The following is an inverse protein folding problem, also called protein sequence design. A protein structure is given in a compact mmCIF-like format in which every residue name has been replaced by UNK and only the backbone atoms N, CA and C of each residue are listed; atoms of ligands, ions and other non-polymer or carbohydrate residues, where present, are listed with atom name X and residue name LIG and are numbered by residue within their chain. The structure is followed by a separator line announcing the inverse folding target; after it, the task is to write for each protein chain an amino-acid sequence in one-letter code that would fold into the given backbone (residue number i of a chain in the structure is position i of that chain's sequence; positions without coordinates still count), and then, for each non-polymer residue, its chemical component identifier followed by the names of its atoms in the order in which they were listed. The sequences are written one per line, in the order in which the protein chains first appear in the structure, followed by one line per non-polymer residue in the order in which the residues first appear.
data_IF_536377070508
#
_entry.id   IF_536377070508
#
_cell.length_a   1.000
_cell.length_b   1.000
_cell.length_c   1.000
_cell.angle_alpha   90.00
_cell.angle_beta   90.00
_cell.angle_gamma   90.00
#
_symmetry.space_group_name_H-M   'P 1'
#
loop_
_entity.id
_entity.type
_entity.pdbx_description
1 polymer ?
#
# COMPACT_ATOMS: atom_id res chain seq x y z
N UNK A 1 0.95 81.46 -19.13
CA UNK A 1 1.15 80.86 -17.79
C UNK A 1 1.77 80.08 -17.44
N UNK A 2 2.02 79.23 -16.56
CA UNK A 2 3.25 78.55 -16.66
C UNK A 2 2.98 77.07 -16.26
N UNK A 3 3.66 75.86 -17.42
CA UNK A 3 3.52 74.62 -16.82
C UNK A 3 4.13 74.40 -15.55
N UNK A 4 3.78 73.35 -14.85
CA UNK A 4 3.88 72.76 -13.48
C UNK A 4 4.10 71.82 -13.52
N UNK A 5 5.80 71.25 -13.16
CA UNK A 5 6.33 69.60 -13.52
C UNK A 5 6.06 68.79 -11.79
N UNK A 6 5.92 67.78 -12.51
CA UNK A 6 6.17 66.75 -11.80
C UNK A 6 5.99 66.45 -10.13
N UNK A 7 5.40 65.44 -9.35
CA UNK A 7 5.93 64.38 -8.88
C UNK A 7 5.09 63.25 -8.90
N UNK A 8 5.54 61.80 -9.36
CA UNK A 8 4.76 61.08 -9.16
C UNK A 8 5.91 60.27 -7.98
N UNK A 9 5.48 60.40 -6.78
CA UNK A 9 6.15 59.61 -6.06
C UNK A 9 6.27 57.73 -6.01
N UNK A 10 7.45 57.46 -6.70
CA UNK A 10 7.36 55.81 -6.67
C UNK A 10 7.99 55.77 -5.02
N UNK A 11 7.07 54.77 -4.41
CA UNK A 11 7.32 54.44 -3.16
C UNK A 11 8.70 53.41 -3.17
N UNK A 12 9.77 53.81 -2.54
CA UNK A 12 11.30 52.85 -3.01
C UNK A 12 11.27 51.96 -1.61
N UNK A 13 11.11 50.42 -2.14
CA UNK A 13 11.36 49.79 -0.82
C UNK A 13 10.29 49.44 0.04
N UNK A 14 9.66 48.33 0.01
CA UNK A 14 9.13 47.13 0.54
C UNK A 14 9.36 46.05 -0.26
N UNK A 15 10.66 45.57 -0.26
CA UNK A 15 11.06 44.48 -1.06
C UNK A 15 11.08 43.66 0.44
N UNK A 16 9.51 42.92 0.82
CA UNK A 16 9.54 42.26 1.88
C UNK A 16 10.24 40.52 1.51
N UNK A 17 11.89 41.46 1.74
CA UNK A 17 12.55 39.90 1.51
C UNK A 17 11.91 38.60 2.17
N UNK A 18 11.17 37.74 1.80
CA UNK A 18 11.21 36.88 2.21
C UNK A 18 12.62 36.02 3.35
N UNK A 19 12.37 36.06 4.52
CA UNK A 19 13.88 34.93 5.36
C UNK A 19 13.33 33.42 5.13
N UNK A 20 13.79 33.35 3.74
CA UNK A 20 14.23 32.10 3.34
C UNK A 20 14.68 30.83 4.70
N UNK A 21 15.32 31.98 5.56
CA UNK A 21 16.50 31.01 6.43
C UNK A 21 15.28 30.82 7.68
N UNK A 22 14.72 31.88 7.94
CA UNK A 22 13.29 31.55 8.45
C UNK A 22 12.28 30.86 8.24
N UNK A 23 11.86 30.77 6.89
CA UNK A 23 10.71 29.87 6.27
C UNK A 23 11.26 28.13 6.24
N UNK A 24 12.84 28.03 6.37
CA UNK A 24 13.31 27.02 6.31
C UNK A 24 13.49 26.40 7.72
N UNK A 25 13.63 26.88 8.61
CA UNK A 25 13.51 26.76 9.90
C UNK A 25 12.07 25.71 10.43
N UNK A 26 10.84 26.32 9.78
CA UNK A 26 9.35 26.06 10.37
C UNK A 26 9.16 24.93 9.14
N UNK A 27 10.02 24.57 8.49
CA UNK A 27 9.89 23.04 8.15
C UNK A 27 10.17 22.41 8.60
N UNK A 28 9.81 21.61 9.70
CA UNK A 28 9.75 20.25 10.34
C UNK A 28 9.80 19.33 9.61
N UNK A 29 11.39 18.68 8.99
CA UNK A 29 11.10 17.67 8.50
C UNK A 29 10.66 15.83 9.26
N UNK A 30 10.31 16.36 10.71
CA UNK A 30 9.90 14.93 10.79
C UNK A 30 8.70 14.90 10.47
N UNK A 31 8.21 16.25 10.79
CA UNK A 31 6.70 16.07 10.39
C UNK A 31 6.27 16.12 9.35
N UNK A 32 6.76 16.25 8.29
CA UNK A 32 6.67 16.03 7.18
C UNK A 32 7.27 14.99 6.58
N UNK A 33 8.08 13.83 6.89
CA UNK A 33 8.46 12.53 6.82
C UNK A 33 7.24 11.58 7.76
N UNK A 34 6.65 12.23 9.05
CA UNK A 34 5.46 11.51 9.02
C UNK A 34 4.35 11.76 8.30
N UNK A 35 3.75 12.92 7.99
CA UNK A 35 2.76 13.09 7.43
C UNK A 35 2.51 12.21 6.07
N UNK A 36 3.90 12.46 4.75
CA UNK A 36 4.08 11.17 4.12
C UNK A 36 3.69 9.98 4.51
N UNK A 37 4.24 9.43 5.82
CA UNK A 37 4.07 7.99 6.17
C UNK A 37 3.02 7.59 6.27
N UNK A 38 2.16 8.24 6.93
CA UNK A 38 0.57 8.04 7.30
C UNK A 38 -0.26 8.41 5.88
N UNK A 39 0.04 9.38 4.96
CA UNK A 39 -0.62 9.43 4.09
C UNK A 39 -0.66 7.99 3.06
N UNK A 40 0.97 7.78 2.58
CA UNK A 40 0.95 6.62 2.70
C UNK A 40 0.49 5.15 2.91
N UNK A 41 0.34 5.27 4.35
CA UNK A 41 -0.14 4.41 5.20
C UNK A 41 -1.83 3.88 5.17
N UNK A 42 -2.49 4.96 4.71
CA UNK A 42 -3.97 5.07 5.05
C UNK A 42 -4.15 4.22 3.38
N UNK A 43 -3.62 5.09 2.44
CA UNK A 43 -3.47 4.54 0.75
C UNK A 43 -3.26 3.27 1.04
N UNK A 44 -2.46 2.29 1.36
CA UNK A 44 -2.06 1.30 1.16
C UNK A 44 -3.04 0.39 1.56
N UNK A 45 -3.43 0.64 3.11
CA UNK A 45 -5.02 0.15 3.87
C UNK A 45 -5.80 0.02 3.06
N UNK A 46 -5.79 1.22 2.38
CA UNK A 46 -7.74 1.32 1.57
C UNK A 46 -7.33 0.54 0.67
N UNK A 47 -5.90 0.39 -0.45
CA UNK A 47 -5.79 -0.63 -1.41
C UNK A 47 -5.96 -1.68 -0.73
N UNK A 48 -5.60 -2.76 0.00
CA UNK A 48 -5.66 -4.01 0.80
C UNK A 48 -7.16 -3.89 1.15
N UNK A 49 -8.11 -3.48 1.74
CA UNK A 49 -9.26 -3.68 2.28
C UNK A 49 -9.85 -3.61 1.16
N UNK A 50 -9.73 -3.26 -0.14
CA UNK A 50 -10.84 -2.85 -1.17
C UNK A 50 -10.33 -3.84 -2.29
N UNK A 51 -9.36 -4.61 -1.89
CA UNK A 51 -8.87 -5.49 -3.45
C UNK A 51 -9.29 -7.12 -2.98
N UNK A 52 -10.45 -7.20 -3.96
CA UNK A 52 -10.82 -9.07 -4.07
C UNK A 52 -9.64 -9.98 -3.65
N UNK A 53 -8.55 -9.77 -4.46
CA UNK A 53 -7.53 -10.52 -4.91
C UNK A 53 -6.50 -10.33 -3.53
N UNK A 54 -6.81 -9.51 -2.69
CA UNK A 54 -5.68 -9.49 -1.39
C UNK A 54 -6.84 -10.07 -0.45
N UNK A 55 -8.26 -10.13 -0.66
CA UNK A 55 -8.72 -10.56 0.69
C UNK A 55 -8.31 -11.76 2.05
N UNK A 56 -7.46 -13.01 1.32
CA UNK A 56 -7.02 -13.27 2.41
C UNK A 56 -6.06 -12.67 3.08
N UNK A 57 -4.86 -11.87 2.63
CA UNK A 57 -3.87 -10.96 2.67
C UNK A 57 -4.44 -10.18 4.01
N UNK A 58 -5.57 -9.63 3.76
CA UNK A 58 -6.30 -8.43 4.57
C UNK A 58 -6.32 -8.85 5.31
N UNK A 59 -6.85 -10.51 6.07
CA UNK A 59 -7.29 -10.93 7.15
C UNK A 59 -6.14 -10.86 8.43
N UNK A 60 -5.07 -10.84 7.78
CA UNK A 60 -3.70 -11.07 8.61
C UNK A 60 -2.48 -9.71 8.80
N UNK A 61 -2.35 -9.24 7.16
CA UNK A 61 -1.62 -8.08 7.54
C UNK A 61 -2.07 -6.66 7.54
N UNK A 62 -1.47 -6.42 8.94
CA UNK A 62 -2.32 -4.96 9.57
C UNK A 62 -1.74 -3.46 9.72
N UNK A 63 -0.33 -4.04 9.08
CA UNK A 63 0.95 -3.11 8.99
C UNK A 63 1.68 -2.62 7.79
N UNK A 64 1.40 -1.88 7.36
CA UNK A 64 3.08 -1.68 5.85
C UNK A 64 4.00 -2.07 6.30
N UNK A 65 4.40 -3.04 6.93
CA UNK A 65 5.83 -3.22 6.98
C UNK A 65 6.45 -4.05 6.47
N UNK A 66 7.68 -4.29 6.94
CA UNK A 66 8.23 -5.91 6.53
C UNK A 66 7.90 -7.36 7.24
N UNK A 67 7.45 -8.38 6.44
CA UNK A 67 6.61 -9.22 6.91
C UNK A 67 7.73 -10.24 7.96
N UNK A 68 7.34 -10.80 9.15
CA UNK A 68 8.45 -11.13 10.10
C UNK A 68 8.64 -12.33 9.90
N UNK A 69 7.98 -12.81 8.95
CA UNK A 69 8.79 -14.27 8.68
C UNK A 69 9.98 -14.22 7.65
N UNK A 70 9.99 -13.27 7.10
CA UNK A 70 11.15 -13.06 6.05
C UNK A 70 12.88 -13.19 7.17
N UNK A 71 12.57 -12.35 8.20
CA UNK A 71 13.72 -12.24 9.76
C UNK A 71 13.66 -14.10 10.36
N UNK A 72 12.54 -14.36 10.61
CA UNK A 72 12.21 -15.76 11.86
C UNK A 72 12.37 -17.09 11.48
N UNK A 73 11.74 -17.06 9.78
CA UNK A 73 12.19 -18.58 8.90
C UNK A 73 13.33 -18.84 8.14
N UNK A 74 14.13 -19.54 8.86
CA UNK A 74 15.84 -19.99 8.58
C UNK A 74 15.97 -20.23 7.49
N UNK A 75 15.15 -21.47 7.13
CA UNK A 75 15.09 -22.31 5.58
C UNK A 75 14.52 -21.32 4.36
N UNK A 76 15.21 -20.88 3.35
CA UNK A 76 15.11 -20.03 2.25
C UNK A 76 13.82 -20.83 1.26
N UNK A 77 13.53 -22.30 1.45
CA UNK A 77 12.69 -23.34 0.75
C UNK A 77 11.39 -22.31 1.38
N UNK A 78 10.99 -22.38 2.64
CA UNK A 78 9.94 -22.43 3.55
C UNK A 78 9.61 -20.63 3.50
N UNK A 79 11.09 -20.06 3.50
CA UNK A 79 10.64 -18.45 3.01
C UNK A 79 10.24 -18.44 1.58
N UNK A 80 10.46 -18.61 1.26
CA UNK A 80 10.19 -18.36 -0.68
C UNK A 80 8.37 -19.16 -1.11
N UNK A 81 8.31 -20.13 -0.35
CA UNK A 81 6.93 -20.46 -0.34
C UNK A 81 5.90 -19.63 0.25
N UNK A 82 6.39 -18.84 1.75
CA UNK A 82 5.36 -18.07 2.61
C UNK A 82 5.38 -16.63 1.82
N UNK A 83 6.42 -16.34 0.84
CA UNK A 83 6.45 -15.16 -0.21
C UNK A 83 5.69 -15.50 -1.20
N UNK A 84 5.83 -16.62 -1.88
CA UNK A 84 4.81 -16.64 -2.94
C UNK A 84 3.27 -17.16 -2.42
N UNK A 85 3.10 -17.43 -1.33
CA UNK A 85 1.67 -17.50 -0.97
C UNK A 85 1.44 -15.95 -0.50
N UNK A 86 1.75 -14.80 -0.05
CA UNK A 86 1.54 -14.08 0.54
C UNK A 86 1.08 -12.63 -0.58
N UNK A 87 1.58 -13.08 -1.46
CA UNK A 87 1.97 -12.37 -2.94
C UNK A 87 1.14 -13.37 -4.10
N UNK A 88 0.22 -14.14 -3.92
CA UNK A 88 -0.79 -15.19 -4.45
C UNK A 88 -0.21 -15.66 -5.97
N UNK A 89 1.60 -15.81 -5.70
CA UNK A 89 2.10 -16.55 -6.64
C UNK A 89 1.84 -18.21 -6.42
N UNK A 90 0.65 -18.94 -6.43
CA UNK A 90 0.51 -20.10 -6.10
C UNK A 90 -0.77 -20.71 -6.59
N UNK A 91 -0.61 -21.88 -6.61
CA UNK A 91 -1.37 -22.52 -7.72
C UNK A 91 -3.01 -23.29 -7.59
N UNK A 92 -3.14 -22.55 -6.43
CA UNK A 92 -5.06 -22.66 -5.99
C UNK A 92 -5.67 -22.44 -7.03
N UNK A 93 -6.82 -23.12 -7.02
CA UNK A 93 -8.06 -22.48 -8.25
C UNK A 93 -8.62 -21.14 -8.60
N UNK A 94 -8.39 -20.53 -6.76
CA UNK A 94 -8.49 -19.32 -6.84
C UNK A 94 -7.84 -18.24 -7.55
N UNK A 95 -6.45 -18.85 -7.81
CA UNK A 95 -5.48 -17.82 -8.65
C UNK A 95 -5.61 -18.44 -9.90
N UNK A 96 -5.63 -20.06 -10.21
CA UNK A 96 -5.19 -20.24 -11.11
C UNK A 96 -6.55 -20.83 -12.54
N UNK A 97 -7.84 -20.80 -11.76
CA UNK A 97 -8.99 -20.88 -12.22
C UNK A 97 -9.14 -18.86 -13.05
N UNK A 98 -8.56 -17.99 -11.83
CA UNK A 98 -8.69 -16.60 -12.40
C UNK A 98 -7.90 -17.05 -13.99
N UNK A 99 -6.94 -17.18 -13.93
CA UNK A 99 -6.27 -17.09 -15.43
C UNK A 99 -6.73 -18.01 -16.85
N UNK A 100 -7.69 -18.82 -15.84
CA UNK A 100 -8.78 -19.71 -17.18
C UNK A 100 -10.02 -18.86 -17.42
N UNK A 101 -10.36 -17.55 -16.51
CA UNK A 101 -11.76 -17.00 -16.57
C UNK A 101 -12.74 -17.92 -16.04
N UNK A 102 -12.44 -18.72 -15.21
CA UNK A 102 -13.36 -19.40 -14.28
C UNK A 102 -14.18 -18.70 -13.40
N UNK A 103 -15.23 -18.28 -13.39
CA UNK A 103 -16.00 -17.91 -12.20
C UNK A 103 -15.45 -18.02 -10.78
N UNK A 104 -15.60 -17.03 -10.00
CA UNK A 104 -15.18 -17.34 -9.07
C UNK A 104 -15.00 -18.57 -7.85
N UNK A 105 -17.01 -18.37 -7.75
CA UNK A 105 -18.03 -19.49 -7.36
C UNK A 105 -17.47 -20.71 -7.36
N UNK A 106 -17.09 -21.31 -8.67
CA UNK A 106 -16.42 -22.41 -9.57
C UNK A 106 -15.65 -22.82 -9.19
N UNK A 107 -14.79 -21.90 -9.19
CA UNK A 107 -13.08 -22.26 -8.42
C UNK A 107 -12.64 -23.61 -7.33
N UNK A 108 -13.69 -24.36 -7.62
CA UNK A 108 -13.40 -25.75 -6.33
C UNK A 108 -11.83 -26.34 -5.78
N UNK A 109 -11.76 -26.39 -4.99
CA UNK A 109 -10.92 -27.65 -4.25
C UNK A 109 -10.83 -28.79 -5.16
N UNK A 110 -9.80 -29.35 -5.87
CA UNK A 110 -9.90 -30.30 -6.56
C UNK A 110 -9.28 -31.52 -5.32
N UNK A 111 -9.02 -31.67 -4.34
CA UNK A 111 -8.41 -32.51 -3.17
C UNK A 111 -9.70 -32.94 -2.59
N UNK A 112 -10.70 -32.13 -1.99
CA UNK A 112 -11.39 -32.20 -0.84
C UNK A 112 -13.36 -32.34 -1.93
N UNK A 113 -14.03 -33.28 -0.68
CA UNK A 113 -15.16 -33.66 -1.41
C UNK A 113 -16.14 -32.73 -0.76
N UNK A 114 -15.42 -31.35 -0.16
CA UNK A 114 -16.37 -30.61 0.22
C UNK A 114 -17.08 -29.68 -1.26
N UNK A 115 -16.40 -29.31 -1.88
CA UNK A 115 -17.05 -29.05 -2.93
C UNK A 115 -16.89 -27.11 -2.88
N UNK A 116 -16.17 -26.93 -1.95
CA UNK A 116 -16.13 -25.45 -1.71
C UNK A 116 -14.86 -24.90 -2.53
N UNK A 117 -14.82 -23.33 -2.71
CA UNK A 117 -13.59 -22.21 -3.15
C UNK A 117 -12.19 -22.99 -2.74
N UNK A 118 -11.47 -23.14 -3.99
CA UNK A 118 -9.82 -23.55 -3.29
C UNK A 118 -9.07 -22.10 -3.60
N UNK A 119 -9.69 -21.23 -2.05
CA UNK A 119 -8.59 -19.98 -1.78
C UNK A 119 -8.17 -20.49 -0.66
N UNK A 120 -6.90 -19.34 -0.61
CA UNK A 120 -5.81 -19.76 0.46
C UNK A 120 -6.37 -19.88 1.99
N UNK A 121 -7.49 -19.31 2.47
CA UNK A 121 -8.17 -19.87 3.58
C UNK A 121 -9.04 -21.31 3.88
N UNK A 122 -9.06 -21.78 2.65
CA UNK A 122 -9.95 -22.93 2.65
C UNK A 122 -8.45 -23.86 2.45
N UNK A 123 -7.12 -23.59 1.63
CA UNK A 123 -5.72 -24.54 1.74
C UNK A 123 -5.41 -24.41 3.18
N UNK A 124 -4.92 -23.38 3.98
CA UNK A 124 -4.59 -23.33 5.43
C UNK A 124 -5.20 -23.74 6.11
N UNK A 125 -6.94 -23.42 6.41
CA UNK A 125 -7.87 -23.95 7.56
C UNK A 125 -8.72 -25.00 7.29
N UNK A 126 -9.15 -25.18 6.20
CA UNK A 126 -10.35 -25.95 6.49
C UNK A 126 -10.03 -27.08 5.15
N UNK A 127 -9.31 -27.37 4.57
CA UNK A 127 -9.48 -28.80 3.53
C UNK A 127 -8.60 -29.61 4.50
N UNK A 128 -9.28 -30.49 4.52
CA UNK A 128 -8.41 -31.87 5.32
C UNK A 128 -7.66 -33.01 4.22
N UNK A 129 -6.87 -32.47 3.40
CA UNK A 129 -6.27 -33.45 2.23
C UNK A 129 -5.61 -32.44 2.01
N UNK A 130 -4.68 -31.50 2.39
CA UNK A 130 -3.77 -31.05 1.63
C UNK A 130 -2.44 -31.56 2.89
#
# INVERSE_FOLDING_TARGET
MPLTSSKTSVDPNIEETIDIEKFVQDINITDFVKTIKDKYTSFWKHQIENSSKLSFYSTFKKDCNLEEYLNNIKDPNQRRMFSKFSVNNHKLEIEFGRYKNVPREERFCKYCDKRTVEDEFHFAFECNKY
#
